data_IF_926187191815
#
_entry.id   IF_926187191815
#
_cell.length_a   1.000
_cell.length_b   1.000
_cell.length_c   1.000
_cell.angle_alpha   90.00
_cell.angle_beta   90.00
_cell.angle_gamma   90.00
#
_symmetry.space_group_name_H-M   'P 1'
#
loop_
_entity.id
_entity.type
_entity.pdbx_description
1 polymer ?
#
# COMPACT_ATOMS: atom_id res chain seq x y z
N UNK A 1 3.60 1.31 8.59
CA UNK A 1 2.50 1.12 7.92
C UNK A 1 2.00 2.12 6.80
N UNK A 2 1.90 1.60 5.28
CA UNK A 2 2.05 2.50 4.49
C UNK A 2 0.55 2.47 3.87
N UNK A 3 -0.36 1.16 3.44
CA UNK A 3 -1.82 1.18 3.06
C UNK A 3 -2.94 0.13 4.28
N UNK A 4 -3.90 0.57 4.57
CA UNK A 4 -4.63 -0.80 5.37
C UNK A 4 -5.88 -1.45 3.97
N UNK A 5 -5.88 -2.12 4.11
CA UNK A 5 -6.79 -3.11 3.10
C UNK A 5 -8.15 -3.77 3.94
N UNK A 6 -9.61 -3.12 3.49
CA UNK A 6 -9.99 -3.66 4.13
C UNK A 6 -10.92 -5.26 3.28
N UNK A 7 -11.32 -6.77 3.80
CA UNK A 7 -11.44 -7.64 3.27
C UNK A 7 -12.09 -8.35 4.04
N UNK A 8 -13.20 -8.58 3.72
CA UNK A 8 -14.73 -9.09 4.58
C UNK A 8 -14.76 -8.88 6.13
N UNK A 9 -15.06 -7.88 6.25
CA UNK A 9 -15.07 -7.27 7.15
C UNK A 9 -13.73 -7.23 8.46
N UNK A 10 -12.39 -7.61 7.75
CA UNK A 10 -10.93 -7.96 8.58
C UNK A 10 -10.26 -6.11 7.59
N UNK A 11 -9.58 -5.61 8.19
CA UNK A 11 -8.21 -4.90 8.23
C UNK A 11 -7.01 -5.71 7.76
N UNK A 12 -6.11 -5.40 7.12
CA UNK A 12 -4.78 -5.88 6.93
C UNK A 12 -4.07 -4.68 6.71
N UNK A 13 -2.96 -4.24 7.59
CA UNK A 13 -1.99 -3.38 7.42
C UNK A 13 -1.12 -3.76 6.49
N UNK A 14 -0.71 -3.17 5.42
CA UNK A 14 0.39 -2.81 4.44
C UNK A 14 1.63 -2.91 4.91
N UNK A 15 3.10 -3.40 5.03
CA UNK A 15 4.10 -2.63 5.53
C UNK A 15 5.51 -1.93 4.55
N UNK A 16 5.65 -1.36 4.84
CA UNK A 16 6.93 -0.86 4.01
C UNK A 16 8.09 -1.99 4.17
N UNK A 17 8.74 -2.70 3.05
CA UNK A 17 9.90 -4.02 3.54
C UNK A 17 10.99 -2.88 4.22
N UNK A 18 11.36 -1.96 4.03
CA UNK A 18 12.42 -1.00 4.89
C UNK A 18 11.90 0.44 4.91
N UNK A 19 12.90 1.23 4.87
CA UNK A 19 13.36 2.38 5.28
C UNK A 19 13.27 3.36 3.70
N UNK A 20 12.48 4.22 2.83
CA UNK A 20 12.25 4.51 2.03
C UNK A 20 11.14 5.89 2.08
N UNK A 21 10.83 6.89 0.73
CA UNK A 21 10.55 7.62 0.21
C UNK A 21 9.41 7.51 -0.54
N UNK A 22 7.94 7.48 0.25
CA UNK A 22 6.81 7.30 -0.74
C UNK A 22 7.14 8.36 -2.08
N UNK A 23 6.85 7.47 -3.46
CA UNK A 23 7.22 7.65 -4.93
C UNK A 23 5.68 8.38 -5.53
N UNK A 24 4.55 7.25 -5.50
CA UNK A 24 3.55 7.54 -5.98
C UNK A 24 2.54 6.59 -4.38
N UNK A 25 1.30 6.95 -4.78
CA UNK A 25 0.29 6.30 -4.13
C UNK A 25 -0.48 6.41 -5.37
N UNK A 26 -0.80 4.55 -5.81
CA UNK A 26 -1.41 4.45 -6.91
C UNK A 26 -3.17 4.07 -6.97
N UNK A 27 -3.79 4.42 -5.20
CA UNK A 27 -4.80 4.10 -5.40
C UNK A 27 -5.35 5.09 -3.99
N UNK A 28 -6.54 5.35 -3.73
CA UNK A 28 -7.62 5.84 -3.37
C UNK A 28 -8.49 5.67 -2.30
N UNK A 29 -8.72 5.98 -1.08
CA UNK A 29 -9.59 5.50 0.11
C UNK A 29 -10.92 4.95 -0.18
N UNK A 30 -11.27 3.29 0.09
CA UNK A 30 -12.75 3.40 -0.55
C UNK A 30 -12.59 2.39 -1.97
N UNK A 31 -11.19 2.38 -2.57
CA UNK A 31 -11.15 1.81 -3.92
C UNK A 31 -11.45 0.64 -3.62
N UNK A 32 -12.04 -0.02 -4.95
CA UNK A 32 -11.89 -1.41 -4.74
C UNK A 32 -9.99 -2.01 -5.22
N UNK A 33 -10.05 -2.86 -4.54
CA UNK A 33 -8.38 -3.60 -5.34
C UNK A 33 -8.34 -4.82 -5.35
N UNK A 34 -7.68 -5.46 -5.96
CA UNK A 34 -7.34 -6.55 -6.45
C UNK A 34 -6.17 -7.15 -6.57
N UNK A 35 -5.85 -8.72 -5.45
CA UNK A 35 -4.30 -9.50 -5.65
C UNK A 35 -3.02 -8.67 -6.95
N UNK A 36 -2.52 -8.37 -6.39
CA UNK A 36 -0.96 -7.73 -7.20
C UNK A 36 -1.36 -6.95 -7.88
N UNK A 37 -2.46 -5.82 -7.32
CA UNK A 37 -2.64 -4.35 -8.08
C UNK A 37 -1.30 -3.48 -7.00
N UNK A 38 -0.53 -2.79 -7.88
CA UNK A 38 0.28 -1.66 -7.16
C UNK A 38 -0.51 -0.64 -6.21
N UNK A 39 0.02 -0.36 -4.76
CA UNK A 39 -1.20 0.35 -4.02
C UNK A 39 0.06 1.59 -3.70
N UNK A 40 1.21 1.57 -3.37
CA UNK A 40 2.30 2.75 -3.20
C UNK A 40 3.79 2.47 -4.18
N UNK A 41 4.38 2.73 -4.59
CA UNK A 41 5.78 2.33 -5.17
C UNK A 41 6.55 3.29 -3.60
N UNK A 42 7.71 2.60 -3.60
CA UNK A 42 8.68 3.37 -2.58
C UNK A 42 10.00 3.66 -3.66
N UNK A 43 10.38 5.21 -3.50
CA UNK A 43 11.72 5.24 -3.72
C UNK A 43 12.90 4.90 -2.73
N UNK A 44 13.91 3.98 -2.69
CA UNK A 44 14.87 4.15 -1.53
C UNK A 44 16.04 4.29 -1.71
N UNK A 45 16.62 5.67 -1.10
CA UNK A 45 18.21 5.78 -1.00
C UNK A 45 19.22 4.95 -1.03
N UNK A 46 20.37 4.79 -2.41
CA UNK A 46 21.00 3.66 -2.41
C UNK A 46 22.13 3.70 -0.79
#
# INVERSE_FOLDING_TARGET
VVAIIEAMKMEFSVEAPRDGVIAQCACTPGQLVQMGQTLVTLEFPA
#
